data_IF_558704720277
#
_entry.id   IF_558704720277
#
_cell.length_a   1.000
_cell.length_b   1.000
_cell.length_c   1.000
_cell.angle_alpha   90.00
_cell.angle_beta   90.00
_cell.angle_gamma   90.00
#
_symmetry.space_group_name_H-M   'P 1'
#
loop_
_entity.id
_entity.type
_entity.pdbx_description
1 polymer ?
#
# COMPACT_ATOMS: atom_id res chain seq x y z
N UNK A 1 10.77 16.24 -15.45
CA UNK A 1 10.93 15.82 -17.28
C UNK A 1 9.40 15.46 -17.34
N UNK A 2 9.28 15.91 -18.83
CA UNK A 2 7.26 15.74 -18.97
C UNK A 2 7.40 14.40 -20.05
N UNK A 3 6.73 13.71 -18.82
CA UNK A 3 6.38 12.70 -20.41
C UNK A 3 5.33 12.57 -21.42
N UNK A 4 6.09 12.21 -22.58
CA UNK A 4 5.06 12.29 -23.85
C UNK A 4 3.76 11.30 -24.41
N UNK A 5 4.88 9.98 -24.02
CA UNK A 5 4.14 9.24 -24.70
C UNK A 5 4.96 8.27 -23.42
N UNK A 6 4.01 6.67 -23.48
CA UNK A 6 4.27 5.27 -22.58
C UNK A 6 3.68 4.42 -23.40
N UNK A 7 4.60 3.68 -23.50
CA UNK A 7 4.43 2.12 -24.48
C UNK A 7 5.03 1.45 -23.36
N UNK A 8 4.49 -0.41 -23.70
CA UNK A 8 4.70 -1.56 -23.06
C UNK A 8 4.95 -2.33 -24.20
N UNK A 9 5.89 -3.45 -24.53
CA UNK A 9 5.70 -4.36 -25.42
C UNK A 9 5.77 -5.58 -24.78
N UNK A 10 5.63 -5.71 -23.36
CA UNK A 10 5.78 -6.87 -22.90
C UNK A 10 6.45 -7.34 -22.13
N UNK A 11 7.17 -6.87 -22.07
CA UNK A 11 8.94 -6.94 -21.18
C UNK A 11 9.62 -6.10 -20.66
N UNK A 12 9.51 -4.95 -21.64
CA UNK A 12 9.76 -3.67 -21.30
C UNK A 12 8.94 -2.63 -21.35
N UNK A 13 8.79 -1.44 -20.93
CA UNK A 13 8.32 -0.03 -21.00
C UNK A 13 9.52 1.09 -21.71
N UNK A 14 8.86 1.73 -22.39
CA UNK A 14 9.68 2.63 -23.33
C UNK A 14 8.70 4.25 -22.94
N UNK A 15 9.24 5.15 -22.41
CA UNK A 15 9.22 6.50 -22.06
C UNK A 15 9.48 7.41 -22.98
N UNK A 16 8.75 7.86 -23.89
CA UNK A 16 9.10 9.63 -24.39
C UNK A 16 8.91 11.04 -23.67
N UNK A 17 10.00 11.71 -23.77
CA UNK A 17 9.90 12.63 -23.06
C UNK A 17 10.00 14.20 -23.93
N UNK A 18 9.07 15.10 -23.73
CA UNK A 18 8.88 16.73 -24.59
C UNK A 18 10.80 16.88 -24.70
N UNK A 19 11.28 16.83 -23.79
CA UNK A 19 12.70 17.50 -23.76
C UNK A 19 14.33 16.32 -24.04
N UNK A 20 13.24 14.87 -24.57
CA UNK A 20 14.45 14.41 -25.31
C UNK A 20 13.77 14.00 -26.52
N UNK A 21 14.00 14.22 -27.76
CA UNK A 21 13.66 14.00 -28.54
C UNK A 21 14.29 13.53 -29.74
N UNK A 22 15.07 13.14 -29.17
CA UNK A 22 16.69 12.41 -30.18
C UNK A 22 17.26 11.24 -29.39
N UNK A 23 17.78 11.05 -30.18
CA UNK A 23 18.79 9.32 -29.25
C UNK A 23 19.94 9.77 -28.78
N UNK A 24 20.67 11.14 -29.36
CA UNK A 24 21.70 12.06 -28.12
C UNK A 24 21.23 12.20 -27.39
N UNK A 25 20.11 12.68 -26.67
CA UNK A 25 19.67 13.62 -25.63
C UNK A 25 19.00 12.23 -25.01
N UNK A 26 18.39 10.98 -25.51
CA UNK A 26 17.51 10.11 -24.55
C UNK A 26 19.05 9.12 -23.80
N UNK A 27 19.98 9.37 -24.64
CA UNK A 27 21.48 8.88 -24.78
C UNK A 27 22.12 9.34 -22.96
N UNK A 28 21.53 10.56 -23.16
CA UNK A 28 22.03 11.55 -21.73
C UNK A 28 21.50 11.09 -20.31
N UNK A 29 20.31 10.34 -20.93
CA UNK A 29 19.62 9.99 -19.74
C UNK A 29 19.87 8.97 -19.10
N UNK A 30 21.07 7.98 -19.65
CA UNK A 30 20.98 6.90 -18.96
C UNK A 30 21.57 7.27 -17.68
N UNK A 31 21.04 6.32 -16.71
CA UNK A 31 21.79 6.14 -15.03
C UNK A 31 20.96 7.47 -14.33
N UNK A 32 20.23 8.52 -14.80
CA UNK A 32 19.45 9.07 -14.38
C UNK A 32 18.76 8.38 -13.89
N UNK A 33 18.04 9.26 -12.48
CA UNK A 33 17.05 8.96 -11.62
C UNK A 33 15.76 9.77 -12.03
N UNK A 34 14.63 8.93 -12.17
CA UNK A 34 13.70 10.37 -12.39
C UNK A 34 12.80 9.41 -10.89
N UNK A 35 12.48 10.98 -10.63
CA UNK A 35 11.69 11.12 -8.93
C UNK A 35 10.54 12.23 -9.29
N UNK A 36 9.64 11.80 -8.74
CA UNK A 36 8.62 12.34 -8.51
C UNK A 36 8.60 13.16 -6.72
N UNK A 37 8.20 14.37 -7.13
CA UNK A 37 7.60 15.27 -5.74
C UNK A 37 6.41 14.70 -5.69
N UNK A 38 6.17 13.55 -4.33
CA UNK A 38 5.07 13.47 -4.08
C UNK A 38 4.18 14.73 -2.87
N UNK A 39 3.71 15.37 -3.34
CA UNK A 39 2.80 16.56 -2.46
C UNK A 39 2.04 15.43 -2.33
N UNK A 40 1.23 15.49 -0.46
CA UNK A 40 0.41 15.10 0.22
C UNK A 40 -0.90 15.62 -0.26
N UNK A 41 -0.66 16.22 -0.90
CA UNK A 41 -1.90 17.14 -2.13
C UNK A 41 -2.35 16.93 -2.97
N UNK A 42 -1.83 15.57 -3.83
CA UNK A 42 -2.16 15.37 -4.99
C UNK A 42 -3.50 15.01 -4.54
N UNK A 43 -4.65 15.17 -5.55
CA UNK A 43 -5.88 15.14 -5.18
C UNK A 43 -6.06 13.28 -5.09
N UNK A 44 -6.52 13.04 -4.01
CA UNK A 44 -7.11 11.75 -4.10
C UNK A 44 -8.28 11.31 -4.31
N UNK A 45 -8.47 10.98 -5.69
CA UNK A 45 -9.43 11.34 -6.46
C UNK A 45 -10.73 11.47 -6.11
N UNK A 46 -11.08 13.00 -5.95
CA UNK A 46 -12.39 13.28 -5.22
C UNK A 46 -13.46 13.02 -6.74
N UNK A 47 -14.72 12.43 -6.56
CA UNK A 47 -15.70 11.92 -7.18
C UNK A 47 -15.80 10.04 -7.12
N UNK A 48 -15.75 9.43 -6.15
CA UNK A 48 -16.65 8.23 -6.33
C UNK A 48 -17.23 8.13 -4.74
N UNK A 49 -18.36 8.30 -4.97
CA UNK A 49 -19.37 8.06 -3.69
C UNK A 49 -19.85 6.45 -3.87
N UNK A 50 -18.63 5.43 -4.84
CA UNK A 50 -19.01 3.99 -4.98
C UNK A 50 -17.73 3.88 -4.79
N UNK A 51 -16.42 4.70 -4.94
CA UNK A 51 -14.68 3.75 -5.23
C UNK A 51 -14.73 2.88 -4.14
N UNK A 52 -13.69 1.79 -4.73
CA UNK A 52 -13.08 1.07 -3.87
C UNK A 52 -11.79 2.29 -3.01
N UNK A 53 -11.58 2.22 -1.82
CA UNK A 53 -10.74 2.48 -1.37
C UNK A 53 -9.37 2.12 -1.36
N UNK A 54 -8.85 2.78 -2.56
CA UNK A 54 -7.79 2.12 -2.73
C UNK A 54 -6.27 2.97 -2.01
N UNK A 55 -5.50 2.14 -0.83
CA UNK A 55 -4.32 2.52 -0.03
C UNK A 55 -3.02 2.89 -0.85
N UNK A 56 -2.33 3.60 -1.14
CA UNK A 56 -0.87 3.15 -1.09
C UNK A 56 0.10 3.10 0.23
N UNK A 57 1.11 1.79 -0.19
CA UNK A 57 2.35 1.72 1.19
C UNK A 57 2.60 2.84 2.00
N UNK A 58 2.94 3.71 2.04
CA UNK A 58 3.61 4.93 2.82
C UNK A 58 2.52 5.38 3.66
N UNK A 59 1.01 6.02 2.61
CA UNK A 59 -0.02 6.82 3.58
C UNK A 59 -0.55 5.15 4.83
N UNK A 60 0.05 3.56 5.39
CA UNK A 60 -0.52 3.00 6.09
C UNK A 60 0.32 2.44 7.01
N UNK A 61 1.81 2.73 6.48
CA UNK A 61 3.31 2.26 7.72
C UNK A 61 3.38 3.08 8.31
N UNK A 62 3.50 2.67 9.63
CA UNK A 62 3.66 3.38 10.83
C UNK A 62 1.69 4.10 11.42
N UNK A 63 0.78 3.39 10.96
CA UNK A 63 -0.24 3.59 11.68
C UNK A 63 -0.15 2.27 12.60
N UNK A 64 -1.28 2.64 13.88
CA UNK A 64 -1.66 2.02 14.90
C UNK A 64 -2.66 0.48 14.60
N UNK A 65 -1.90 -0.39 14.25
CA UNK A 65 -3.21 -1.27 14.64
C UNK A 65 -4.02 -1.74 15.71
N UNK A 66 -5.37 -1.47 15.41
CA UNK A 66 -6.33 -1.54 16.38
C UNK A 66 -7.56 -3.01 16.73
N UNK A 67 -7.55 -3.70 16.99
CA UNK A 67 -8.56 -4.95 16.74
C UNK A 67 -10.15 -3.89 17.12
N UNK A 68 -10.85 -4.39 16.09
CA UNK A 68 -12.49 -4.10 16.37
C UNK A 68 -12.87 -4.20 18.13
N UNK A 69 -12.10 -4.76 18.95
CA UNK A 69 -12.20 -4.28 20.51
C UNK A 69 -11.40 -3.06 21.25
N UNK A 70 -10.81 -2.50 19.68
CA UNK A 70 -9.96 -1.29 20.98
C UNK A 70 -8.61 -1.89 21.39
N UNK A 71 -7.79 -3.36 20.83
CA UNK A 71 -6.99 -3.77 21.66
C UNK A 71 -5.94 -3.28 20.72
N UNK A 72 -4.81 -2.88 21.15
CA UNK A 72 -3.73 -3.22 20.45
C UNK A 72 -2.96 -4.29 20.18
N UNK A 73 -3.20 -4.15 18.42
CA UNK A 73 -2.54 -5.23 17.84
C UNK A 73 -0.98 -4.80 17.63
N UNK A 74 -0.17 -3.91 17.70
CA UNK A 74 0.85 -3.50 17.08
C UNK A 74 0.94 -2.39 15.89
N UNK A 75 1.68 -1.96 14.97
CA UNK A 75 1.84 -1.34 14.19
C UNK A 75 1.97 -1.93 13.05
N UNK A 76 1.47 -1.09 11.92
CA UNK A 76 1.90 -1.31 10.57
C UNK A 76 2.97 -1.18 10.03
N UNK A 77 4.31 -2.03 9.39
CA UNK A 77 5.33 -2.02 8.71
C UNK A 77 5.50 -1.91 7.64
N UNK A 78 4.62 -3.02 6.62
CA UNK A 78 4.78 -3.04 5.23
C UNK A 78 3.29 -3.59 4.44
N UNK A 79 2.99 -3.38 3.83
CA UNK A 79 2.43 -2.97 2.85
C UNK A 79 2.77 -4.34 1.32
N UNK A 80 2.55 -5.76 1.83
CA UNK A 80 3.42 -6.63 0.55
C UNK A 80 2.17 -6.96 -0.70
N UNK A 81 2.98 -6.79 -1.73
CA UNK A 81 1.84 -7.11 -3.07
C UNK A 81 1.73 -8.58 -2.87
N UNK A 82 0.94 -9.33 -2.70
CA UNK A 82 0.50 -10.71 -3.10
C UNK A 82 0.01 -11.37 -4.22
N UNK A 83 -0.35 -12.57 -4.51
CA UNK A 83 -0.15 -13.42 -5.98
C UNK A 83 -1.62 -12.99 -6.17
N UNK A 84 -2.78 -13.11 -4.59
CA UNK A 84 -4.10 -13.32 -5.07
C UNK A 84 -4.68 -11.54 -4.43
N UNK A 85 -4.02 -11.61 -3.40
CA UNK A 85 -4.19 -10.17 -2.72
C UNK A 85 -3.11 -9.73 -1.86
N UNK A 86 -3.02 -8.06 -1.65
CA UNK A 86 -2.07 -7.84 -1.26
C UNK A 86 -1.76 -8.01 0.70
N UNK A 87 -1.22 -7.93 1.51
CA UNK A 87 -1.16 -8.27 2.84
C UNK A 87 -0.57 -7.16 3.25
N UNK A 88 -1.46 -6.22 4.69
CA UNK A 88 -0.74 -5.37 5.51
C UNK A 88 -0.19 -6.09 6.84
N UNK A 89 1.44 -5.69 6.90
CA UNK A 89 2.20 -6.59 7.56
C UNK A 89 1.88 -5.55 9.19
N UNK A 90 1.87 -5.89 10.08
CA UNK A 90 2.06 -5.66 11.89
C UNK A 90 2.82 -6.17 12.57
N UNK A 91 3.55 -5.79 12.91
CA UNK A 91 4.79 -6.42 14.00
C UNK A 91 3.97 -5.97 15.13
N UNK A 92 3.62 -6.63 16.17
CA UNK A 92 3.02 -6.88 17.46
C UNK A 92 3.80 -6.11 18.54
N UNK A 93 3.39 -5.71 19.48
CA UNK A 93 4.48 -5.51 20.84
C UNK A 93 5.35 -6.04 21.28
N UNK A 94 5.24 -7.47 20.91
CA UNK A 94 6.29 -8.65 21.40
C UNK A 94 7.34 -8.70 20.11
N UNK A 95 7.29 -7.89 19.08
CA UNK A 95 8.15 -8.16 17.74
C UNK A 95 7.92 -9.04 16.89
N UNK A 96 6.64 -9.86 16.85
CA UNK A 96 6.23 -10.97 15.92
C UNK A 96 5.77 -9.85 14.49
N UNK A 97 6.27 -10.68 13.49
CA UNK A 97 5.62 -10.07 12.06
C UNK A 97 4.56 -11.04 11.69
N UNK A 98 3.00 -10.10 11.77
CA UNK A 98 1.61 -11.02 10.97
C UNK A 98 1.40 -9.95 9.71
N UNK A 99 0.98 -10.95 8.70
CA UNK A 99 0.61 -10.51 7.80
C UNK A 99 -1.46 -10.74 7.64
N UNK A 100 -1.65 -9.94 7.41
CA UNK A 100 -3.04 -9.46 7.71
C UNK A 100 -3.75 -9.42 5.79
N UNK A 101 -4.07 -10.07 5.11
CA UNK A 101 -4.89 -9.98 4.18
C UNK A 101 -5.48 -8.71 4.25
N UNK A 102 -5.30 -7.51 2.91
CA UNK A 102 -5.93 -6.43 2.90
C UNK A 102 -6.81 -6.51 2.06
N UNK A 103 -8.13 -6.96 2.91
CA UNK A 103 -9.24 -7.03 2.15
C UNK A 103 -10.20 -6.13 4.05
N UNK A 104 -11.45 -5.58 2.74
CA UNK A 104 -12.42 -4.83 3.78
C UNK A 104 -13.08 -5.79 4.60
N UNK A 105 -13.01 -6.69 5.06
CA UNK A 105 -13.83 -7.81 5.85
C UNK A 105 -12.55 -7.89 7.16
N UNK A 106 -11.08 -7.69 7.08
CA UNK A 106 -10.09 -7.95 7.71
C UNK A 106 -9.72 -6.46 8.18
N UNK A 107 -10.06 -5.52 7.40
CA UNK A 107 -9.48 -3.89 7.62
C UNK A 107 -11.07 -3.41 7.26
N UNK A 108 -11.22 -2.74 8.30
CA UNK A 108 -13.03 -2.36 7.90
C UNK A 108 -12.73 -0.74 7.93
N UNK A 109 -11.73 -0.28 8.68
CA UNK A 109 -11.58 1.44 9.13
C UNK A 109 -9.92 1.33 8.68
N UNK A 110 -9.86 2.62 8.20
CA UNK A 110 -8.65 3.42 8.14
C UNK A 110 -8.73 4.78 8.62
N UNK A 111 -7.68 5.48 9.60
CA UNK A 111 -8.11 6.67 9.85
C UNK A 111 -6.88 7.13 10.24
N UNK A 112 -6.34 8.00 8.84
CA UNK A 112 -5.20 8.86 8.92
C UNK A 112 -4.83 9.81 9.78
N UNK A 113 -5.96 10.40 10.37
CA UNK A 113 -6.09 11.59 10.83
C UNK A 113 -5.70 10.95 12.36
N UNK A 114 -5.95 10.11 12.91
CA UNK A 114 -6.08 8.89 14.04
C UNK A 114 -4.67 8.48 14.23
N UNK A 115 -4.02 8.13 12.89
CA UNK A 115 -3.10 7.36 13.17
C UNK A 115 -3.23 6.11 13.43
N UNK A 116 -4.39 5.64 12.72
CA UNK A 116 -4.84 4.09 13.38
C UNK A 116 -5.18 3.26 12.18
N UNK A 117 -5.24 2.12 12.32
CA UNK A 117 -6.15 0.72 11.28
C UNK A 117 -6.75 -0.08 12.33
N UNK A 118 -8.00 -0.15 11.92
CA UNK A 118 -9.07 -0.98 12.99
C UNK A 118 -8.72 -2.11 11.67
N UNK A 119 -8.35 -3.40 12.42
CA UNK A 119 -8.08 -4.61 12.39
C UNK A 119 -9.67 -5.58 12.79
N UNK A 120 -10.17 -6.61 12.28
CA UNK A 120 -11.02 -7.97 12.19
C UNK A 120 -10.34 -9.11 11.96
N UNK A 121 -9.20 -9.86 12.47
CA UNK A 121 -9.00 -10.76 12.04
C UNK A 121 -9.40 -11.78 12.52
N UNK A 122 -9.23 -12.98 11.93
CA UNK A 122 -9.70 -14.29 12.47
C UNK A 122 -8.74 -14.43 13.70
N UNK A 123 -9.89 -15.32 14.53
CA UNK A 123 -8.66 -16.28 15.89
C UNK A 123 -7.52 -16.82 15.42
N UNK A 124 -6.56 -17.08 15.69
CA UNK A 124 -5.19 -17.79 15.46
C UNK A 124 -4.44 -17.00 14.76
N UNK A 125 -5.24 -15.57 14.08
CA UNK A 125 -4.00 -14.80 13.28
C UNK A 125 -2.90 -14.04 14.05
N UNK A 126 -3.26 -13.33 15.25
CA UNK A 126 -2.24 -12.97 16.15
C UNK A 126 -1.95 -14.05 17.06
N UNK A 127 -0.70 -14.06 17.28
CA UNK A 127 -0.34 -14.51 18.54
C UNK A 127 -0.59 -14.43 20.19
N UNK A 128 -1.49 -15.84 20.36
CA UNK A 128 -2.26 -15.80 21.78
C UNK A 128 -3.64 -15.34 21.64
N UNK A 129 -4.22 -15.05 20.61
CA UNK A 129 -5.46 -14.77 20.08
C UNK A 129 -6.78 -15.31 19.74
N UNK A 130 -7.46 -16.19 20.62
CA UNK A 130 -8.84 -16.66 19.99
C UNK A 130 -8.50 -18.09 19.18
N UNK A 131 -9.83 -18.85 18.72
CA UNK A 131 -9.57 -19.87 17.89
C UNK A 131 -9.43 -19.61 16.32
N UNK A 132 -8.77 -20.24 15.52
CA UNK A 132 -8.78 -20.48 14.14
C UNK A 132 -10.25 -20.76 13.23
N UNK A 133 -10.93 -19.79 13.44
CA UNK A 133 -12.31 -20.34 12.76
C UNK A 133 -12.23 -20.99 11.46
N UNK A 134 -12.17 -22.50 11.40
CA UNK A 134 -12.06 -23.20 10.61
C UNK A 134 -13.09 -22.91 9.52
N UNK A 135 -12.47 -22.71 8.39
CA UNK A 135 -13.29 -21.75 6.81
C UNK A 135 -13.85 -23.28 6.83
N UNK A 136 -15.47 -23.24 6.65
CA UNK A 136 -16.55 -24.24 6.53
C UNK A 136 -16.66 -24.05 4.55
#
# INVERSE_FOLDING_TARGET
>A
MTVSRLRFDGFRWFAAFEQARDRTAAEALRGVRLLVETDDDAPGGEDSEDSDESWYRHELVGLRALSVSGEDLGEVTDLEPGVAQDRLVVTTPEGDDVAVPFVAALVPAIDPEAGTVTLAPPGGLFPGRGEAEEAR
#
